data_IF_398961354364
#
_entry.id   IF_398961354364
#
_cell.length_a   1.000
_cell.length_b   1.000
_cell.length_c   1.000
_cell.angle_alpha   90.00
_cell.angle_beta   90.00
_cell.angle_gamma   90.00
#
_symmetry.space_group_name_H-M   'P 1'
#
loop_
_entity.id
_entity.type
_entity.pdbx_description
1 polymer ?
#
# COMPACT_ATOMS: atom_id res chain seq x y z
N UNK A 1 -3.07 -0.06 -31.40
CA UNK A 1 -1.90 0.32 -30.88
C UNK A 1 -0.56 -0.07 -31.51
N UNK A 2 0.18 0.65 -31.84
CA UNK A 2 1.59 0.59 -32.41
C UNK A 2 2.32 0.22 -31.37
N UNK A 3 3.03 -0.99 -31.60
CA UNK A 3 3.92 -2.24 -30.72
C UNK A 3 5.26 -1.60 -30.75
N UNK A 4 6.07 -1.43 -29.94
CA UNK A 4 7.39 -1.56 -29.97
C UNK A 4 8.02 -2.68 -29.30
N UNK A 5 9.17 -3.64 -29.99
CA UNK A 5 9.67 -4.55 -29.11
C UNK A 5 10.92 -4.37 -28.56
N UNK A 6 11.70 -4.84 -27.62
CA UNK A 6 12.99 -4.17 -27.35
C UNK A 6 13.87 -5.33 -27.40
N UNK A 7 14.99 -4.99 -27.57
CA UNK A 7 16.15 -6.86 -27.88
C UNK A 7 16.03 -6.87 -26.47
N UNK A 8 16.07 -8.35 -26.28
CA UNK A 8 16.57 -8.99 -25.10
C UNK A 8 17.99 -8.47 -24.40
N UNK A 9 17.21 -8.00 -22.88
CA UNK A 9 18.16 -7.43 -22.09
C UNK A 9 18.70 -5.72 -22.07
N UNK A 10 17.82 -5.51 -22.91
CA UNK A 10 17.91 -4.16 -23.33
C UNK A 10 16.52 -3.36 -22.58
N UNK A 11 16.98 -1.57 -22.05
CA UNK A 11 16.05 -0.90 -21.64
C UNK A 11 14.89 -0.45 -22.67
N UNK A 12 14.13 0.13 -22.53
CA UNK A 12 13.11 0.58 -23.39
C UNK A 12 13.19 1.60 -24.02
N UNK A 13 12.07 2.71 -23.49
CA UNK A 13 12.46 4.44 -24.08
C UNK A 13 12.82 4.90 -22.85
N UNK A 14 13.50 5.89 -22.86
CA UNK A 14 14.86 6.84 -22.25
C UNK A 14 14.19 8.20 -22.70
N UNK A 15 12.84 8.84 -21.77
CA UNK A 15 12.86 9.88 -21.74
C UNK A 15 13.54 11.26 -21.21
N UNK A 16 13.72 12.25 -22.45
CA UNK A 16 14.09 13.61 -22.03
C UNK A 16 13.25 15.00 -21.34
N UNK A 17 13.66 16.07 -21.34
CA UNK A 17 12.48 17.03 -20.88
C UNK A 17 10.85 17.02 -22.30
N UNK A 18 10.49 17.42 -21.75
CA UNK A 18 9.14 17.75 -22.24
C UNK A 18 7.85 16.76 -23.30
N UNK A 19 8.49 15.31 -23.30
CA UNK A 19 8.53 14.04 -24.00
C UNK A 19 6.89 14.23 -23.91
N UNK A 20 6.11 13.92 -24.85
CA UNK A 20 4.75 12.78 -24.61
C UNK A 20 5.10 11.47 -25.38
N UNK A 21 4.32 10.71 -24.75
CA UNK A 21 4.09 9.30 -25.27
C UNK A 21 2.83 8.73 -25.41
N UNK A 22 1.89 8.29 -26.25
CA UNK A 22 0.95 8.28 -26.22
C UNK A 22 0.39 6.77 -27.24
N UNK A 23 -0.48 6.01 -27.10
CA UNK A 23 -0.93 5.10 -27.95
C UNK A 23 0.00 3.84 -28.38
N UNK A 24 0.87 3.91 -27.48
CA UNK A 24 1.64 2.30 -27.93
C UNK A 24 1.66 1.31 -27.23
N UNK A 25 2.20 0.44 -27.19
CA UNK A 25 2.21 -1.07 -26.55
C UNK A 25 3.99 -0.78 -26.34
N UNK A 26 4.43 -1.11 -25.40
CA UNK A 26 5.86 -1.30 -24.91
C UNK A 26 6.89 -2.81 -24.40
N UNK A 27 7.45 -3.11 -25.23
CA UNK A 27 7.40 -4.74 -24.48
C UNK A 27 9.25 -4.97 -24.38
N UNK A 28 9.71 -5.24 -23.13
CA UNK A 28 11.18 -5.41 -22.92
C UNK A 28 11.23 -6.56 -22.19
N UNK A 29 12.15 -7.28 -21.78
CA UNK A 29 12.30 -8.14 -20.55
C UNK A 29 11.46 -7.83 -19.20
N UNK A 30 11.22 -8.68 -18.68
CA UNK A 30 10.32 -8.11 -17.31
C UNK A 30 10.97 -7.51 -16.34
N UNK A 31 12.20 -7.23 -16.07
CA UNK A 31 12.73 -7.11 -15.00
C UNK A 31 13.86 -5.61 -15.58
N UNK A 32 13.33 -4.83 -16.90
CA UNK A 32 13.62 -3.82 -17.61
C UNK A 32 13.00 -2.98 -17.34
N UNK A 33 14.02 -1.52 -17.89
CA UNK A 33 12.64 -0.55 -17.68
C UNK A 33 12.23 -0.45 -19.33
N UNK A 34 10.99 -0.39 -19.59
CA UNK A 34 10.14 -0.32 -20.32
C UNK A 34 9.96 1.01 -20.87
N UNK A 35 10.05 2.03 -19.62
CA UNK A 35 9.84 3.61 -19.65
C UNK A 35 10.68 3.79 -18.31
N UNK A 36 11.22 4.89 -19.19
CA UNK A 36 12.17 5.85 -17.73
C UNK A 36 12.35 6.99 -18.30
N UNK A 37 13.28 8.01 -17.26
CA UNK A 37 13.69 9.03 -18.00
C UNK A 37 14.98 9.32 -17.97
N UNK A 38 15.55 9.95 -18.37
CA UNK A 38 16.99 10.46 -18.38
C UNK A 38 17.28 11.39 -17.08
N UNK A 39 18.03 10.54 -16.16
CA UNK A 39 18.60 11.63 -14.91
C UNK A 39 19.84 12.34 -15.13
N UNK A 40 20.08 12.72 -16.50
CA UNK A 40 21.66 13.55 -16.55
C UNK A 40 21.07 15.31 -16.88
N UNK A 41 19.90 15.50 -16.68
CA UNK A 41 18.88 16.71 -16.95
C UNK A 41 18.40 17.25 -16.38
N UNK A 42 19.14 18.44 -15.59
CA UNK A 42 18.10 19.25 -14.85
C UNK A 42 17.02 19.10 -14.42
N UNK A 43 15.90 19.45 -15.84
CA UNK A 43 14.47 19.72 -16.27
C UNK A 43 14.54 18.73 -16.51
N UNK A 44 12.74 17.73 -16.52
CA UNK A 44 11.91 17.19 -17.11
C UNK A 44 11.38 17.77 -18.39
N UNK A 45 10.59 18.94 -17.35
CA UNK A 45 9.59 19.92 -18.12
C UNK A 45 8.29 18.78 -17.79
N UNK A 46 7.74 18.53 -18.66
CA UNK A 46 6.28 17.76 -18.75
C UNK A 46 6.62 16.22 -19.05
N UNK A 47 5.88 15.04 -18.95
CA UNK A 47 6.04 14.00 -19.46
C UNK A 47 4.89 13.94 -19.26
N UNK A 48 4.64 13.59 -20.01
CA UNK A 48 2.70 12.90 -20.61
C UNK A 48 2.90 12.00 -21.33
N UNK A 49 2.22 10.75 -20.67
CA UNK A 49 1.99 9.22 -20.70
C UNK A 49 0.49 9.07 -20.73
N UNK A 50 0.34 8.55 -22.39
CA UNK A 50 -1.60 8.25 -22.29
C UNK A 50 -1.25 6.92 -22.86
N UNK A 51 -3.06 6.45 -22.82
CA UNK A 51 -3.25 5.18 -23.18
C UNK A 51 -1.97 4.13 -23.68
N UNK A 52 -1.02 3.63 -22.65
CA UNK A 52 -0.12 2.77 -22.98
C UNK A 52 -0.37 1.50 -22.16
N UNK A 53 -0.17 0.53 -23.07
CA UNK A 53 0.24 -0.89 -22.77
C UNK A 53 1.45 -1.27 -22.55
N UNK A 54 1.97 -1.73 -21.24
CA UNK A 54 3.72 -2.23 -20.83
C UNK A 54 3.82 -3.41 -20.58
N UNK A 55 5.31 -4.28 -20.88
CA UNK A 55 5.11 -5.56 -20.13
C UNK A 55 7.13 -4.81 -19.99
N UNK A 56 7.44 -4.85 -18.71
CA UNK A 56 8.43 -4.33 -18.11
C UNK A 56 8.05 -3.12 -17.33
N UNK A 57 9.28 -2.62 -16.66
CA UNK A 57 8.88 -1.41 -15.43
C UNK A 57 8.63 -0.35 -15.94
N UNK A 58 8.03 0.43 -15.55
CA UNK A 58 7.98 2.06 -15.76
C UNK A 58 8.85 2.77 -14.48
N UNK A 59 9.62 3.51 -14.53
CA UNK A 59 10.48 3.84 -13.79
C UNK A 59 11.42 5.47 -13.99
N UNK A 60 10.08 6.58 -13.10
CA UNK A 60 10.44 7.68 -12.99
C UNK A 60 11.48 8.44 -11.97
N UNK A 61 12.68 8.84 -12.01
CA UNK A 61 13.35 8.80 -10.82
C UNK A 61 14.19 10.53 -10.96
N UNK A 62 14.27 11.44 -10.38
CA UNK A 62 14.95 12.77 -9.43
C UNK A 62 15.84 12.22 -8.78
N UNK A 63 16.91 12.03 -9.66
CA UNK A 63 18.39 12.00 -8.93
C UNK A 63 19.36 12.92 -10.03
N UNK A 64 20.66 12.16 -9.77
CA UNK A 64 21.68 12.92 -10.46
C UNK A 64 21.43 14.53 -10.35
N UNK A 65 21.33 15.15 -11.27
CA UNK A 65 21.45 15.99 -11.80
C UNK A 65 19.44 16.66 -12.03
N UNK A 66 18.59 16.02 -12.28
CA UNK A 66 17.37 16.30 -11.88
C UNK A 66 16.83 17.20 -10.82
N UNK A 67 16.36 18.68 -11.23
CA UNK A 67 15.77 19.97 -9.87
C UNK A 67 14.41 19.49 -9.88
N UNK A 68 13.60 19.50 -10.88
CA UNK A 68 12.24 19.42 -11.15
C UNK A 68 11.67 18.37 -12.56
N UNK A 69 10.70 18.65 -12.51
CA UNK A 69 9.70 18.06 -13.47
C UNK A 69 7.89 17.73 -13.15
N UNK A 70 7.40 17.14 -14.10
CA UNK A 70 5.91 17.09 -13.78
C UNK A 70 5.83 15.87 -14.58
N UNK A 71 5.19 14.62 -13.95
CA UNK A 71 4.96 13.45 -14.51
C UNK A 71 3.25 13.22 -14.72
N UNK A 72 3.05 13.19 -15.91
CA UNK A 72 1.12 13.18 -16.03
C UNK A 72 0.84 11.39 -16.94
N UNK A 73 0.11 10.70 -16.21
CA UNK A 73 -0.09 9.39 -16.38
C UNK A 73 -1.77 9.69 -16.64
N UNK A 74 -2.25 8.80 -18.23
CA UNK A 74 -3.38 9.12 -18.07
C UNK A 74 -3.71 7.32 -19.09
N UNK A 75 -4.44 6.55 -18.38
CA UNK A 75 -4.49 5.30 -18.71
C UNK A 75 -3.16 4.34 -19.43
N UNK A 76 -2.35 4.10 -18.33
CA UNK A 76 -1.29 3.06 -18.24
C UNK A 76 -2.03 1.81 -17.59
N UNK A 77 -1.52 0.37 -18.85
CA UNK A 77 -1.76 -0.86 -18.12
C UNK A 77 -0.39 -1.47 -18.15
N UNK A 78 0.20 -1.69 -17.00
CA UNK A 78 1.23 -2.43 -16.99
C UNK A 78 1.23 -3.94 -16.73
N UNK A 79 1.29 -4.97 -17.40
CA UNK A 79 0.65 -6.00 -17.47
C UNK A 79 1.48 -7.46 -16.81
N UNK A 80 2.85 -7.11 -17.23
CA UNK A 80 3.81 -8.06 -16.47
C UNK A 80 5.27 -6.79 -16.27
N UNK A 81 5.42 -7.05 -14.86
CA UNK A 81 6.55 -6.42 -14.38
C UNK A 81 7.41 -7.46 -13.55
N UNK A 82 9.03 -7.36 -13.45
CA UNK A 82 9.74 -7.71 -12.44
C UNK A 82 10.61 -6.82 -11.81
N UNK A 83 10.49 -5.23 -10.81
CA UNK A 83 10.72 -4.66 -10.03
C UNK A 83 11.66 -4.96 -9.01
N UNK A 84 12.22 -6.11 -8.54
CA UNK A 84 12.71 -7.27 -7.59
C UNK A 84 14.22 -6.37 -7.43
N UNK A 85 15.13 -6.67 -8.64
CA UNK A 85 16.59 -6.01 -9.47
C UNK A 85 16.53 -5.10 -8.76
N UNK A 86 16.11 -3.92 -8.65
CA UNK A 86 16.59 -2.45 -8.27
C UNK A 86 17.03 -2.61 -6.94
N UNK A 87 18.14 -1.99 -6.97
CA UNK A 87 18.43 -1.84 -5.66
C UNK A 87 18.12 -0.78 -4.85
N UNK A 88 18.43 0.37 -4.97
CA UNK A 88 17.99 1.59 -4.38
C UNK A 88 16.29 0.88 -3.89
N UNK A 89 16.28 1.46 -2.56
CA UNK A 89 15.26 1.07 -1.64
C UNK A 89 15.01 1.94 -0.46
N UNK A 90 14.24 2.32 -0.56
CA UNK A 90 13.63 3.48 1.09
C UNK A 90 13.69 2.31 1.97
N UNK A 91 14.24 2.96 3.16
CA UNK A 91 14.00 2.70 4.33
C UNK A 91 13.60 3.02 5.71
N UNK A 92 12.73 2.76 6.23
CA UNK A 92 12.09 3.21 7.02
C UNK A 92 11.07 2.26 8.13
N UNK A 93 10.57 2.56 9.43
CA UNK A 93 10.54 1.71 10.16
C UNK A 93 10.99 0.42 10.29
N UNK A 94 12.36 -0.38 9.90
CA UNK A 94 12.62 -1.48 10.25
C UNK A 94 12.85 -2.56 9.51
N UNK A 95 12.45 -1.69 7.98
CA UNK A 95 12.12 -2.37 6.72
C UNK A 95 12.44 -1.79 5.65
N UNK A 96 12.98 -2.13 4.36
CA UNK A 96 13.48 -1.77 3.24
C UNK A 96 12.00 -2.16 2.58
N UNK A 97 11.67 -1.17 1.51
CA UNK A 97 10.53 -1.34 0.73
C UNK A 97 11.22 -1.79 -0.73
N UNK A 98 10.33 -2.79 -1.49
CA UNK A 98 10.75 -3.14 -2.94
C UNK A 98 10.07 -1.90 -4.23
N UNK A 99 10.67 -1.38 -4.96
CA UNK A 99 9.92 -0.39 -5.80
C UNK A 99 9.30 -1.06 -6.90
N UNK A 100 8.21 -0.59 -7.21
CA UNK A 100 6.98 -0.53 -8.53
C UNK A 100 7.64 -1.20 -9.61
N UNK A 101 6.23 -1.81 -10.06
CA UNK A 101 6.16 -2.55 -11.93
C UNK A 101 6.07 -1.00 -11.94
N UNK A 102 5.24 -0.02 -11.39
CA UNK A 102 5.62 1.67 -11.52
C UNK A 102 5.76 2.24 -10.41
N UNK A 103 6.88 3.27 -10.19
CA UNK A 103 7.88 3.62 -9.95
C UNK A 103 8.02 5.28 -10.37
N UNK A 104 7.51 6.01 -9.47
CA UNK A 104 7.70 7.58 -9.37
C UNK A 104 8.31 8.20 -7.76
N UNK A 105 9.82 8.21 -8.15
CA UNK A 105 10.57 8.68 -7.02
C UNK A 105 11.41 9.72 -7.10
N UNK A 106 10.75 10.67 -6.29
CA UNK A 106 12.13 11.68 -5.92
C UNK A 106 13.29 11.51 -5.06
N UNK A 107 14.39 10.85 -5.64
CA UNK A 107 15.66 10.25 -4.40
C UNK A 107 16.85 11.85 -4.06
N UNK A 108 16.52 12.82 -4.61
CA UNK A 108 17.24 14.12 -4.45
C UNK A 108 16.91 14.15 -2.69
N UNK A 109 18.37 14.58 -2.02
CA UNK A 109 18.18 14.78 -0.44
C UNK A 109 18.32 16.42 -0.31
N UNK A 110 17.83 17.40 -1.45
CA UNK A 110 17.55 18.59 -1.13
C UNK A 110 16.44 19.13 -1.31
N UNK A 111 15.76 19.17 0.16
CA UNK A 111 14.22 19.64 0.05
C UNK A 111 13.85 20.93 -0.52
N UNK A 112 14.59 21.57 -1.57
CA UNK A 112 13.70 22.34 -2.47
C UNK A 112 13.25 21.80 -4.08
N UNK A 113 14.19 20.65 -4.14
CA UNK A 113 13.51 19.97 -5.28
C UNK A 113 12.55 19.34 -5.36
N UNK A 114 11.10 19.63 -6.09
CA UNK A 114 10.08 19.34 -6.06
C UNK A 114 9.72 18.78 -7.55
N UNK A 115 9.20 17.50 -7.08
CA UNK A 115 9.02 16.27 -8.55
C UNK A 115 7.22 16.97 -8.54
N UNK A 116 6.19 16.66 -9.16
CA UNK A 116 5.01 16.79 -9.36
C UNK A 116 4.32 15.58 -10.11
N UNK A 117 2.59 15.12 -9.65
CA UNK A 117 2.22 14.37 -10.77
C UNK A 117 1.05 14.34 -10.67
N UNK A 118 0.43 13.94 -11.84
CA UNK A 118 -1.31 13.47 -11.67
C UNK A 118 -1.86 11.78 -12.36
N UNK A 119 -1.84 11.03 -11.98
CA UNK A 119 -2.07 9.75 -12.51
C UNK A 119 -3.38 9.40 -12.39
N UNK A 120 -3.67 8.78 -13.28
CA UNK A 120 -4.93 8.28 -13.42
C UNK A 120 -5.30 6.98 -14.21
N UNK A 121 -5.97 6.26 -13.61
CA UNK A 121 -6.40 4.82 -14.54
C UNK A 121 -5.07 4.24 -14.69
N UNK A 122 -4.26 3.94 -13.98
CA UNK A 122 -3.05 3.09 -13.47
C UNK A 122 -3.23 1.85 -13.06
N UNK A 123 -3.04 0.76 -13.79
CA UNK A 123 -2.78 -0.54 -13.20
C UNK A 123 -2.13 -1.61 -13.54
N UNK A 124 -1.50 -2.49 -12.57
CA UNK A 124 -0.48 -3.41 -12.88
C UNK A 124 -0.90 -4.84 -12.35
N UNK A 125 -0.51 -5.82 -13.24
CA UNK A 125 -0.40 -7.17 -12.76
C UNK A 125 -1.99 -7.65 -13.37
N UNK A 126 -2.01 -9.17 -13.34
CA UNK A 126 -3.35 -9.77 -13.36
C UNK A 126 -3.81 -10.55 -12.04
N UNK A 127 -5.06 -11.14 -12.14
CA UNK A 127 -5.38 -11.62 -11.33
C UNK A 127 -4.81 -13.31 -11.64
N UNK A 128 -4.36 -14.06 -10.62
CA UNK A 128 -3.41 -15.21 -11.36
C UNK A 128 -1.60 -15.25 -11.82
N UNK A 129 -1.77 -13.97 -12.37
CA UNK A 129 -0.55 -13.61 -12.88
C UNK A 129 -0.10 -11.55 -12.22
N UNK A 130 0.60 -12.05 -10.87
CA UNK A 130 0.99 -10.78 -10.50
C UNK A 130 2.41 -10.14 -11.69
N UNK A 131 2.59 -8.82 -10.78
CA UNK A 131 3.72 -7.88 -11.09
C UNK A 131 5.03 -8.52 -9.94
N UNK A 132 5.69 -8.60 -10.05
CA UNK A 132 7.05 -8.61 -9.22
C UNK A 132 7.30 -7.72 -8.42
N UNK A 133 7.46 -7.56 -7.56
CA UNK A 133 7.73 -6.36 -6.73
C UNK A 133 6.62 -5.99 -6.20
N UNK A 134 6.33 -4.41 -5.69
CA UNK A 134 5.35 -3.56 -5.26
C UNK A 134 4.46 -3.25 -6.84
N UNK A 135 3.42 -3.24 -6.66
CA UNK A 135 2.29 -3.10 -7.88
C UNK A 135 2.94 -1.42 -7.92
N UNK A 136 2.32 -0.16 -7.44
CA UNK A 136 2.21 0.91 -7.44
C UNK A 136 3.37 1.73 -6.25
N UNK A 137 4.37 2.43 -6.90
CA UNK A 137 5.31 2.88 -5.73
C UNK A 137 5.55 4.38 -5.90
N UNK A 138 4.94 5.56 -5.35
CA UNK A 138 5.43 6.76 -5.06
C UNK A 138 5.98 7.47 -3.91
N UNK A 139 7.17 8.05 -4.16
CA UNK A 139 8.44 8.43 -3.07
C UNK A 139 8.96 9.53 -3.26
N UNK A 140 8.86 10.51 -2.12
CA UNK A 140 9.72 11.46 -2.12
C UNK A 140 11.51 11.24 -1.20
N UNK A 141 12.01 12.20 -1.52
CA UNK A 141 13.75 11.60 -0.71
C UNK A 141 13.47 11.05 0.82
N UNK A 142 12.42 11.60 1.43
CA UNK A 142 12.77 11.36 2.58
C UNK A 142 11.48 12.30 3.43
N UNK A 143 11.93 12.52 5.01
CA UNK A 143 10.80 13.78 5.51
C UNK A 143 11.87 14.85 5.08
N UNK A 144 12.96 14.70 4.89
CA UNK A 144 13.71 15.74 5.10
C UNK A 144 14.02 16.41 3.66
N UNK A 145 14.18 15.00 2.81
CA UNK A 145 14.52 15.40 1.34
C UNK A 145 13.75 15.94 0.39
N UNK A 146 14.13 15.43 -0.52
CA UNK A 146 13.26 15.96 -2.38
C UNK A 146 12.05 15.51 -2.28
N UNK A 147 10.70 16.22 -2.57
CA UNK A 147 9.24 16.11 -1.82
C UNK A 147 8.98 15.81 -3.19
N UNK A 148 7.85 14.95 -3.26
CA UNK A 148 6.62 14.58 -3.93
C UNK A 148 5.43 15.28 -4.06
N UNK A 149 4.56 15.80 -4.59
CA UNK A 149 3.12 16.26 -4.65
C UNK A 149 2.55 15.63 -5.77
N UNK A 150 1.57 14.94 -5.82
CA UNK A 150 0.91 14.08 -6.25
C UNK A 150 -0.45 14.81 -6.29
N UNK A 151 -1.40 15.03 -7.29
CA UNK A 151 -2.15 15.85 -7.59
C UNK A 151 -3.62 14.88 -7.23
N UNK A 152 -3.41 13.67 -8.10
CA UNK A 152 -4.14 12.54 -8.16
C UNK A 152 -3.39 11.44 -8.49
N UNK A 153 -3.60 10.38 -7.58
CA UNK A 153 -3.01 8.82 -7.95
C UNK A 153 -4.73 7.85 -7.64
N UNK A 154 -4.90 7.74 -9.36
CA UNK A 154 -6.19 7.12 -9.25
C UNK A 154 -5.45 5.67 -10.37
N UNK A 155 -6.01 4.57 -9.61
CA UNK A 155 -5.73 3.11 -9.82
C UNK A 155 -6.56 2.28 -10.23
N UNK A 156 -6.95 1.45 -11.76
CA UNK A 156 -7.30 0.55 -11.89
C UNK A 156 -7.41 -0.81 -10.96
N UNK A 157 -7.13 -1.93 -11.45
CA UNK A 157 -7.06 -3.69 -10.77
C UNK A 157 -5.43 -3.00 -10.55
N UNK A 158 -4.55 -3.57 -9.31
CA UNK A 158 -3.87 -4.04 -9.01
C UNK A 158 -3.18 -5.30 -8.39
N UNK A 159 -2.43 -6.12 -8.79
CA UNK A 159 -2.01 -7.31 -8.55
C UNK A 159 -0.84 -7.58 -8.94
N UNK A 160 0.20 -7.70 -7.50
CA UNK A 160 1.40 -7.58 -6.98
C UNK A 160 1.38 -8.92 -5.99
N UNK A 161 3.03 -9.45 -6.48
CA UNK A 161 3.89 -10.19 -5.12
C UNK A 161 5.16 -10.17 -5.17
N UNK A 162 6.11 -9.34 -4.16
CA UNK A 162 7.16 -8.75 -3.60
C UNK A 162 7.85 -10.20 -4.05
N UNK A 163 7.83 -11.35 -3.99
CA UNK A 163 8.65 -12.34 -4.43
C UNK A 163 9.41 -12.84 -3.02
N UNK A 164 9.19 -12.09 -1.68
CA UNK A 164 9.73 -12.09 -0.94
C UNK A 164 10.01 -13.69 -0.24
N UNK A 165 11.24 -14.12 0.35
CA UNK A 165 11.47 -15.55 0.69
C UNK A 165 10.67 -15.51 2.29
N UNK A 166 9.80 -16.21 2.52
CA UNK A 166 9.57 -16.53 3.84
C UNK A 166 10.77 -16.35 5.23
N UNK A 167 10.12 -16.15 6.19
CA UNK A 167 11.04 -15.43 7.36
C UNK A 167 11.93 -14.40 7.14
N UNK A 168 11.90 -13.65 6.10
CA UNK A 168 12.89 -12.13 5.29
C UNK A 168 11.71 -11.36 6.57
N UNK A 169 12.51 -10.74 7.78
CA UNK A 169 11.94 -9.61 8.08
C UNK A 169 11.89 -8.41 8.25
N UNK A 170 12.89 -7.98 7.51
CA UNK A 170 13.33 -6.89 7.25
C UNK A 170 12.86 -6.59 5.78
N UNK A 171 12.14 -6.80 4.95
CA UNK A 171 11.60 -6.50 3.43
C UNK A 171 10.11 -6.55 3.76
N UNK A 172 9.46 -5.19 2.76
CA UNK A 172 7.98 -5.56 2.11
C UNK A 172 8.00 -5.52 1.17
N UNK A 173 7.02 -5.49 0.43
CA UNK A 173 6.35 -5.46 -1.02
C UNK A 173 4.79 -4.32 -0.42
N UNK A 174 4.34 -4.42 -1.94
CA UNK A 174 2.88 -3.97 -1.74
C UNK A 174 1.90 -4.10 -3.16
N UNK A 175 1.06 -3.80 -2.74
CA UNK A 175 -0.03 -2.91 -3.98
C UNK A 175 0.20 -1.75 -4.76
N UNK A 176 -0.14 -0.73 -3.67
CA UNK A 176 0.35 1.17 -3.50
C UNK A 176 0.84 1.23 -2.47
N UNK A 177 1.69 2.23 -2.54
CA UNK A 177 2.64 2.36 -1.63
C UNK A 177 2.80 3.87 -1.84
N UNK A 178 2.26 5.22 -0.51
CA UNK A 178 2.87 6.11 -0.53
C UNK A 178 4.06 6.17 0.13
N UNK A 179 5.60 6.49 0.23
CA UNK A 179 6.54 6.67 0.83
C UNK A 179 6.86 7.64 1.43
N UNK A 180 7.63 8.18 1.95
CA UNK A 180 8.04 9.18 2.89
C UNK A 180 8.27 10.49 2.05
N UNK A 181 8.26 11.88 2.45
CA UNK A 181 8.47 12.98 1.60
C UNK A 181 7.57 13.38 0.38
N UNK A 182 6.68 12.70 0.53
CA UNK A 182 5.40 12.53 -0.50
C UNK A 182 4.04 13.21 0.07
N UNK A 183 3.32 13.85 -1.01
CA UNK A 183 2.26 14.29 -0.31
C UNK A 183 1.02 13.91 -1.33
N UNK A 184 -0.38 13.62 -1.13
CA UNK A 184 -1.31 13.07 -2.58
C UNK A 184 -2.30 13.74 -1.77
N UNK A 185 -2.54 14.09 -2.57
CA UNK A 185 -4.10 15.06 -2.41
C UNK A 185 -5.19 14.34 -2.38
N UNK A 186 -5.11 13.33 -3.41
CA UNK A 186 -5.98 12.22 -3.42
C UNK A 186 -5.68 11.15 -4.15
N UNK A 187 -5.76 9.85 -3.46
CA UNK A 187 -5.62 8.52 -3.92
C UNK A 187 -7.19 7.68 -4.54
N UNK A 188 -7.38 7.56 -5.17
CA UNK A 188 -8.58 6.34 -5.96
C UNK A 188 -8.13 5.03 -6.24
N UNK A 189 -8.59 3.96 -5.34
CA UNK A 189 -8.32 2.56 -6.18
C UNK A 189 -9.55 2.33 -6.70
N UNK A 190 -9.99 2.30 -8.11
CA UNK A 190 -11.02 2.18 -8.37
C UNK A 190 -11.37 0.78 -9.20
N UNK A 191 -10.08 -0.47 -8.98
CA UNK A 191 -10.28 -1.42 -9.07
C UNK A 191 -9.91 -2.62 -7.88
N UNK A 192 -9.88 -3.56 -7.77
CA UNK A 192 -9.97 -4.39 -6.53
C UNK A 192 -7.61 -4.39 -6.70
N UNK A 193 -7.34 -4.28 -5.15
CA UNK A 193 -5.57 -4.27 -5.19
C UNK A 193 -6.04 -6.01 -4.06
N UNK A 194 -5.04 -6.29 -5.10
CA UNK A 194 -4.46 -7.98 -4.29
C UNK A 194 -2.82 -8.19 -4.25
N UNK A 195 -2.71 -8.78 -3.27
CA UNK A 195 -1.34 -8.85 -2.76
C UNK A 195 -1.16 -10.55 -2.83
N UNK A 196 0.31 -11.49 -3.21
CA UNK A 196 -0.08 -12.50 -3.02
C UNK A 196 1.24 -13.16 -2.32
N UNK A 197 2.51 -12.56 -1.80
CA UNK A 197 3.74 -12.66 -1.64
C UNK A 197 3.69 -12.44 0.40
N UNK A 198 4.77 -12.96 1.13
CA UNK A 198 4.65 -12.76 2.81
C UNK A 198 5.11 -11.26 2.85
N UNK A 199 4.58 -10.43 3.37
CA UNK A 199 5.36 -9.17 3.79
C UNK A 199 4.48 -8.06 2.97
N UNK A 200 3.49 -8.41 2.08
CA UNK A 200 3.46 -7.62 1.37
C UNK A 200 1.91 -6.57 2.21
N UNK A 201 2.19 -5.77 1.70
CA UNK A 201 1.38 -4.52 2.37
C UNK A 201 0.51 -4.07 1.14
N UNK A 202 -1.11 -4.17 1.61
CA UNK A 202 -2.04 -4.06 0.06
C UNK A 202 -1.82 -3.00 -0.43
N UNK A 203 -2.36 -1.92 0.74
CA UNK A 203 -2.48 -0.22 1.07
C UNK A 203 -1.39 0.12 1.55
N UNK A 204 -0.38 0.84 1.62
CA UNK A 204 0.67 1.15 2.69
C UNK A 204 1.00 2.90 2.48
N UNK A 205 0.93 3.65 3.57
CA UNK A 205 1.07 5.04 3.41
C UNK A 205 2.45 5.48 4.62
N UNK A 206 3.49 5.97 4.07
CA UNK A 206 4.26 6.46 4.83
C UNK A 206 4.41 7.94 4.68
N UNK A 207 3.60 8.59 4.10
CA UNK A 207 3.47 10.03 3.44
C UNK A 207 2.39 10.42 4.03
N UNK A 208 2.16 11.46 3.61
CA UNK A 208 0.35 12.57 3.78
C UNK A 208 -0.30 12.63 2.61
N UNK A 209 -1.57 11.93 3.10
CA UNK A 209 -2.31 11.84 2.42
C UNK A 209 -3.62 12.58 2.69
N UNK A 210 -3.91 13.09 1.77
CA UNK A 210 -5.41 13.83 1.95
C UNK A 210 -6.52 13.02 2.27
N UNK A 211 -6.80 12.43 0.86
CA UNK A 211 -7.56 11.35 1.32
C UNK A 211 -7.57 10.13 0.24
N UNK A 212 -8.12 8.87 0.66
CA UNK A 212 -7.88 7.64 0.56
C UNK A 212 -8.63 7.09 0.15
N UNK A 213 -9.34 6.81 -0.98
CA UNK A 213 -10.86 5.82 -1.31
C UNK A 213 -10.54 4.92 -1.94
N UNK A 214 -10.72 3.54 -1.44
CA UNK A 214 -10.67 2.40 -2.42
C UNK A 214 -12.28 1.95 -2.30
N UNK A 215 -12.75 1.56 -3.68
CA UNK A 215 -13.83 1.27 -4.12
C UNK A 215 -14.22 -0.29 -3.97
N UNK A 216 -13.35 -1.02 -4.38
CA UNK A 216 -13.03 -2.43 -5.26
C UNK A 216 -12.86 -3.14 -3.37
N UNK A 217 -12.63 -4.45 -3.39
CA UNK A 217 -12.36 -5.51 -3.02
C UNK A 217 -10.65 -5.35 -2.62
N UNK A 218 -10.11 -5.06 -1.23
CA UNK A 218 -8.81 -5.57 -0.76
C UNK A 218 -8.63 -6.67 -0.39
N UNK A 219 -7.52 -7.47 -0.70
CA UNK A 219 -7.00 -8.55 -0.67
C UNK A 219 -5.81 -9.01 -0.34
N UNK A 220 -5.07 -10.01 0.80
CA UNK A 220 -3.73 -10.07 1.28
C UNK A 220 -3.97 -11.80 1.30
N UNK A 221 -3.29 -12.23 0.44
CA UNK A 221 -2.99 -13.94 0.51
C UNK A 221 -1.77 -14.21 1.37
N UNK A 222 -0.70 -13.41 1.40
CA UNK A 222 0.45 -13.83 1.91
C UNK A 222 0.46 -13.96 3.61
N UNK A 223 1.59 -14.25 4.47
CA UNK A 223 2.20 -14.22 6.26
C UNK A 223 2.02 -12.91 6.06
N UNK A 224 1.98 -12.15 7.13
CA UNK A 224 2.22 -10.98 7.65
C UNK A 224 1.63 -9.89 6.87
N UNK A 225 1.01 -10.20 5.37
CA UNK A 225 0.34 -9.48 4.84
C UNK A 225 -1.04 -8.42 5.50
N UNK A 226 -1.29 -7.29 5.25
CA UNK A 226 -1.26 -5.78 5.67
C UNK A 226 -2.69 -5.39 4.37
N UNK A 227 -4.54 -5.49 4.74
CA UNK A 227 -4.83 -5.07 3.89
C UNK A 227 -4.86 -3.27 3.88
N UNK A 228 -4.93 -2.68 4.90
CA UNK A 228 -3.85 -1.31 4.89
C UNK A 228 -3.59 -0.67 6.53
N UNK A 229 -1.68 -0.45 5.82
CA UNK A 229 -1.54 0.54 6.82
C UNK A 229 -1.09 1.45 7.07
N UNK A 230 -0.72 2.16 7.91
CA UNK A 230 -0.19 3.66 8.25
C UNK A 230 0.63 3.65 8.97
N UNK A 231 1.78 4.97 8.87
CA UNK A 231 3.06 5.33 9.44
C UNK A 231 2.82 6.84 9.21
N UNK A 232 2.23 7.14 7.88
CA UNK A 232 1.82 8.41 7.71
C UNK A 232 0.49 9.42 8.66
N UNK A 233 0.41 10.22 7.44
CA UNK A 233 -1.08 10.84 7.99
C UNK A 233 -2.28 10.80 7.00
N UNK A 234 -2.86 10.82 7.36
CA UNK A 234 -4.23 10.44 5.82
C UNK A 234 -5.52 10.97 6.81
N UNK A 235 -6.10 12.19 6.55
CA UNK A 235 -7.47 12.83 6.63
C UNK A 235 -8.64 11.99 6.81
N UNK A 236 -8.46 11.83 5.29
CA UNK A 236 -9.78 10.85 4.77
C UNK A 236 -9.41 9.17 4.55
N UNK A 237 -9.41 8.38 5.24
CA UNK A 237 -9.45 6.59 4.96
C UNK A 237 -10.52 6.23 4.38
N UNK A 238 -11.03 6.21 3.41
CA UNK A 238 -12.53 5.45 3.08
C UNK A 238 -12.09 4.28 2.48
N UNK A 239 -12.93 2.95 2.89
CA UNK A 239 -12.53 1.84 2.46
C UNK A 239 -14.21 1.04 1.43
N UNK A 240 -14.73 1.21 0.82
CA UNK A 240 -15.91 0.90 -0.16
C UNK A 240 -16.41 -0.51 0.25
N UNK A 241 -15.59 -1.36 0.00
CA UNK A 241 -15.49 -2.94 -0.06
C UNK A 241 -14.71 -3.82 1.09
N UNK A 242 -14.99 -5.09 0.75
CA UNK A 242 -14.30 -5.55 2.28
C UNK A 242 -12.92 -5.26 1.49
N UNK A 243 -11.95 -5.57 3.29
CA UNK A 243 -10.63 -5.61 3.29
C UNK A 243 -10.97 -7.22 3.89
N UNK A 244 -10.18 -8.04 2.84
CA UNK A 244 -9.98 -9.32 3.27
C UNK A 244 -8.70 -10.19 3.59
N UNK A 245 -8.01 -10.69 4.54
CA UNK A 245 -6.70 -11.12 4.68
C UNK A 245 -6.84 -12.44 4.78
N UNK A 246 -5.92 -13.80 3.94
CA UNK A 246 -6.02 -15.16 4.27
C UNK A 246 -4.35 -15.61 5.10
N UNK A 247 -3.25 -14.81 4.73
CA UNK A 247 -1.84 -14.74 5.58
C UNK A 247 -2.34 -15.22 6.78
N UNK A 248 -1.40 -16.22 7.68
CA UNK A 248 -0.58 -16.15 8.80
C UNK A 248 -0.21 -14.80 9.33
N UNK A 249 -0.31 -14.26 10.59
CA UNK A 249 0.00 -13.05 11.31
C UNK A 249 -0.38 -11.83 10.30
N UNK A 250 -1.55 -11.82 9.53
CA UNK A 250 -2.30 -10.63 8.69
C UNK A 250 -2.69 -9.73 9.31
N UNK A 251 -3.29 -8.38 8.92
CA UNK A 251 -4.11 -7.61 9.58
C UNK A 251 -5.15 -7.36 8.56
N UNK A 252 -5.94 -6.77 8.92
CA UNK A 252 -7.15 -6.01 8.37
C UNK A 252 -6.48 -4.64 8.23
N UNK A 253 -6.62 -3.70 9.19
CA UNK A 253 -6.16 -2.24 9.23
C UNK A 253 -5.20 -1.99 10.14
N UNK A 254 -3.95 -1.48 10.16
CA UNK A 254 -2.88 -1.21 11.47
C UNK A 254 -2.57 -0.06 10.94
N UNK A 255 -2.39 1.01 12.51
CA UNK A 255 -2.08 2.18 12.69
C UNK A 255 -0.52 2.10 13.16
N UNK A 256 0.71 2.22 12.74
CA UNK A 256 1.79 1.79 13.93
C UNK A 256 2.33 2.92 14.33
N UNK A 257 2.37 4.37 13.20
CA UNK A 257 2.76 5.68 13.51
C UNK A 257 1.62 6.37 12.89
N UNK A 258 2.30 7.72 12.75
CA UNK A 258 1.41 9.29 12.48
C UNK A 258 -0.16 9.01 12.97
N UNK A 259 -1.10 9.35 12.21
CA UNK A 259 -2.18 9.29 12.47
C UNK A 259 -3.52 9.33 10.84
N UNK A 260 -4.73 8.82 11.41
CA UNK A 260 -5.92 8.86 10.55
C UNK A 260 -6.57 9.91 11.37
N UNK A 261 -7.12 10.82 10.72
CA UNK A 261 -8.13 11.39 11.22
C UNK A 261 -9.76 10.72 10.90
N UNK A 262 -9.72 10.35 10.48
CA UNK A 262 -11.13 9.71 9.58
C UNK A 262 -10.81 8.19 9.14
N UNK A 263 -11.15 7.39 9.57
CA UNK A 263 -10.88 5.92 9.16
C UNK A 263 -12.67 5.36 8.96
N UNK A 264 -13.24 4.71 7.77
CA UNK A 264 -14.01 4.07 7.70
C UNK A 264 -13.96 3.09 6.28
N UNK A 265 -14.47 2.15 7.18
CA UNK A 265 -14.73 0.51 6.78
C UNK A 265 -15.75 0.00 6.21
N UNK A 266 -16.17 -0.56 4.83
CA UNK A 266 -17.33 -1.43 4.95
C UNK A 266 -17.20 -2.61 5.83
N UNK A 267 -16.51 -3.51 5.61
CA UNK A 267 -16.14 -4.76 6.19
C UNK A 267 -14.39 -5.37 6.70
N UNK A 268 -14.04 -5.74 7.82
CA UNK A 268 -12.83 -6.79 7.63
C UNK A 268 -12.95 -7.95 8.02
N UNK A 269 -12.42 -8.87 7.19
CA UNK A 269 -12.33 -10.31 7.29
C UNK A 269 -10.88 -11.12 7.65
N UNK A 270 -10.40 -11.44 8.65
CA UNK A 270 -9.27 -11.99 8.54
C UNK A 270 -9.24 -13.56 8.74
N UNK A 271 -8.24 -14.54 8.14
CA UNK A 271 -8.60 -15.86 8.53
C UNK A 271 -7.92 -16.50 8.90
N UNK A 272 -6.53 -16.25 9.33
CA UNK A 272 -5.80 -17.18 9.68
C UNK A 272 -5.13 -17.43 11.04
N UNK A 273 -4.03 -17.53 11.63
CA UNK A 273 -4.04 -17.45 13.24
C UNK A 273 -2.95 -16.54 13.11
N UNK A 274 -3.10 -15.48 14.48
CA UNK A 274 -2.27 -13.77 14.41
C UNK A 274 -2.70 -13.48 13.85
N UNK A 275 -3.89 -13.10 12.72
CA UNK A 275 -4.63 -12.73 12.05
C UNK A 275 -5.49 -11.60 12.75
N UNK A 276 -5.02 -10.36 13.05
CA UNK A 276 -6.00 -9.15 13.83
C UNK A 276 -6.78 -8.21 12.70
N UNK A 277 -7.90 -8.13 13.00
CA UNK A 277 -9.09 -7.34 12.44
C UNK A 277 -8.46 -5.74 12.01
N UNK A 278 -8.71 -4.82 13.30
CA UNK A 278 -8.02 -3.82 13.45
C UNK A 278 -7.01 -3.77 14.66
N UNK A 279 -5.79 -3.15 14.46
CA UNK A 279 -4.67 -2.67 15.42
C UNK A 279 -4.77 -1.23 15.31
N UNK A 280 -4.62 -0.53 16.22
CA UNK A 280 -4.50 0.75 16.32
C UNK A 280 -2.98 0.81 17.77
N UNK A 281 -1.85 1.22 17.43
CA UNK A 281 -1.14 1.99 18.42
C UNK A 281 -0.57 3.05 18.22
N UNK A 282 -1.39 3.92 17.98
CA UNK A 282 -1.28 5.89 17.73
C UNK A 282 -2.53 6.35 17.86
N UNK A 283 -2.87 7.38 18.06
CA UNK A 283 -3.73 8.65 18.48
C UNK A 283 -4.47 8.51 16.75
N UNK A 284 -5.98 8.23 16.68
CA UNK A 284 -6.54 8.63 15.47
C UNK A 284 -8.01 9.27 16.14
N UNK A 285 -8.88 10.02 15.36
CA UNK A 285 -9.67 11.14 14.78
C UNK A 285 -10.50 9.89 15.34
N UNK A 286 -11.29 9.68 13.97
CA UNK A 286 -13.09 8.75 14.50
C UNK A 286 -12.07 7.05 13.06
N UNK A 287 -12.99 6.39 13.77
CA UNK A 287 -13.02 5.00 12.92
C UNK A 287 -14.42 4.54 13.67
N UNK A 288 -14.88 4.34 11.73
CA UNK A 288 -16.32 3.44 11.79
C UNK A 288 -15.94 2.07 10.79
N UNK A 289 -16.69 1.18 10.93
CA UNK A 289 -17.12 -0.04 10.16
C UNK A 289 -18.48 -0.30 10.24
N UNK A 290 -18.74 -0.05 9.28
CA UNK A 290 -20.37 -0.23 8.31
C UNK A 290 -20.74 -1.88 9.05
N UNK A 291 -20.21 -2.95 8.74
CA UNK A 291 -21.00 -3.89 8.96
C UNK A 291 -20.47 -5.15 9.62
N UNK A 292 -19.25 -4.75 10.43
CA UNK A 292 -18.47 -5.61 11.20
C UNK A 292 -16.84 -5.76 10.79
N UNK A 293 -16.62 -6.42 11.64
CA UNK A 293 -15.25 -7.41 11.92
C UNK A 293 -15.08 -8.84 12.36
N UNK A 294 -14.60 -9.82 11.61
CA UNK A 294 -14.55 -11.27 11.97
C UNK A 294 -13.50 -11.74 11.49
N UNK A 295 -12.96 -12.25 12.54
CA UNK A 295 -11.80 -13.17 12.84
C UNK A 295 -11.21 -14.40 12.73
N UNK A 296 -10.80 -15.29 12.18
CA UNK A 296 -11.37 -17.23 12.24
C UNK A 296 -9.90 -17.76 12.89
N UNK A 297 -8.89 -17.21 13.11
CA UNK A 297 -7.75 -17.66 13.63
C UNK A 297 -7.33 -17.66 15.22
N UNK A 298 -6.30 -18.54 15.64
CA UNK A 298 -6.05 -18.67 16.97
C UNK A 298 -4.78 -17.70 16.93
N UNK A 299 -3.92 -17.75 17.50
CA UNK A 299 -2.56 -17.35 18.01
C UNK A 299 -1.77 -17.66 17.15
N UNK A 300 -0.75 -16.56 16.62
CA UNK A 300 0.40 -17.19 15.66
C UNK A 300 1.38 -16.07 15.59
N UNK A 301 2.14 -16.60 14.58
CA UNK A 301 3.50 -15.18 14.56
C UNK A 301 2.85 -14.72 13.52
N UNK A 302 3.49 -13.30 13.62
CA UNK A 302 3.49 -12.42 12.71
C UNK A 302 4.72 -11.50 12.41
N UNK A 303 4.89 -10.80 11.13
CA UNK A 303 5.73 -9.92 11.35
C UNK A 303 5.60 -8.51 12.14
N UNK A 304 6.49 -7.78 12.68
CA UNK A 304 5.95 -6.15 12.93
C UNK A 304 7.30 -5.47 13.16
N UNK A 305 7.25 -4.45 12.33
CA UNK A 305 8.58 -3.46 12.08
C UNK A 305 9.30 -4.10 12.23
N UNK A 306 10.06 -5.42 11.44
CA UNK A 306 11.16 -5.89 11.12
C UNK A 306 11.53 -7.31 12.13
N UNK A 307 10.34 -7.30 13.31
CA UNK A 307 10.34 -8.22 14.39
C UNK A 307 9.65 -9.42 14.15
N UNK A 308 9.64 -10.61 14.17
CA UNK A 308 8.64 -11.75 14.45
C UNK A 308 7.71 -11.58 15.65
N UNK A 309 6.60 -11.41 16.21
CA UNK A 309 6.42 -11.63 17.48
C UNK A 309 4.63 -12.86 17.51
N UNK A 310 4.44 -12.96 18.28
CA UNK A 310 2.97 -14.12 18.17
C UNK A 310 1.35 -12.66 18.81
N UNK A 311 0.92 -13.26 18.21
CA UNK A 311 -0.55 -12.08 18.06
C UNK A 311 -1.57 -13.04 17.95
N UNK A 312 -2.32 -12.87 18.56
CA UNK A 312 -3.62 -13.61 18.65
C UNK A 312 -4.84 -12.69 17.85
N UNK A 313 -5.69 -13.38 17.11
CA UNK A 313 -6.30 -13.10 15.95
C UNK A 313 -7.91 -12.39 16.61
N UNK A 314 -7.39 -11.10 17.30
CA UNK A 314 -8.16 -10.09 18.10
C UNK A 314 -8.67 -9.26 16.63
N UNK A 315 -10.46 -8.88 17.04
CA UNK A 315 -11.27 -8.55 16.30
C UNK A 315 -10.45 -6.63 16.39
N UNK A 316 -10.52 -6.07 17.33
CA UNK A 316 -10.33 -4.87 17.53
C UNK A 316 -9.45 -5.11 18.51
N UNK A 317 -7.86 -4.34 18.34
CA UNK A 317 -6.94 -3.91 19.25
C UNK A 317 -6.41 -2.11 19.30
N UNK A 318 -7.12 -2.08 20.54
CA UNK A 318 -5.88 -0.63 20.91
C UNK A 318 -4.47 -0.86 21.68
N UNK A 319 -3.75 -0.93 21.49
CA UNK A 319 -2.12 -1.28 21.57
C UNK A 319 -2.41 0.29 22.91
N UNK A 320 -1.03 -0.19 23.52
CA UNK A 320 -0.70 1.34 24.69
C UNK A 320 -0.18 2.19 23.16
N UNK A 321 -0.42 3.08 24.04
CA UNK A 321 -0.15 4.53 22.91
C UNK A 321 -1.22 4.84 21.80
N UNK A 322 -1.60 4.17 21.72
CA UNK A 322 -3.03 4.11 20.94
C UNK A 322 -4.48 4.73 21.52
N UNK A 323 -5.03 5.40 20.52
CA UNK A 323 -6.27 6.12 21.08
C UNK A 323 -7.69 6.02 19.72
N UNK A 324 -8.59 6.75 20.74
CA UNK A 324 -9.73 7.09 19.40
C UNK A 324 -10.79 8.05 19.89
N UNK A 325 -10.69 9.08 19.19
CA UNK A 325 -12.11 9.74 19.83
C UNK A 325 -13.11 9.37 19.97
N UNK A 326 -13.35 7.98 18.29
CA UNK A 326 -14.75 7.71 18.11
C UNK A 326 -14.51 6.45 17.68
N UNK A 327 -14.98 5.45 18.29
CA UNK A 327 -15.29 3.41 17.27
C UNK A 327 -16.85 3.61 16.90
N UNK A 328 -16.78 3.66 15.94
CA UNK A 328 -18.54 2.92 15.99
C UNK A 328 -18.31 2.12 14.90
N UNK A 329 -18.43 0.15 15.44
CA UNK A 329 -18.85 -0.65 14.56
C UNK A 329 -20.78 -0.54 14.37
N UNK A 330 -21.14 -0.59 13.33
CA UNK A 330 -22.41 -1.14 13.22
C UNK A 330 -22.98 -2.60 13.09
N UNK A 331 -22.01 -2.71 13.04
CA UNK A 331 -22.11 -4.59 12.94
C UNK A 331 -21.60 -5.16 14.07
N UNK A 332 -20.80 -6.74 14.27
CA UNK A 332 -20.25 -7.14 15.47
C UNK A 332 -19.04 -7.41 15.64
N UNK A 333 -18.12 -7.65 16.53
CA UNK A 333 -17.07 -7.64 16.25
C UNK A 333 -16.99 -8.99 16.60
N UNK A 334 -16.75 -9.75 15.76
CA UNK A 334 -16.57 -11.89 16.15
C UNK A 334 -15.77 -12.53 16.08
N UNK A 335 -15.34 -13.42 16.70
CA UNK A 335 -13.74 -13.76 16.89
C UNK A 335 -14.43 -15.43 16.91
N UNK A 336 -13.97 -16.29 15.56
CA UNK A 336 -14.07 -17.54 15.62
C UNK A 336 -12.86 -18.44 15.77
N UNK A 337 -11.54 -18.17 16.72
CA UNK A 337 -10.55 -18.68 17.00
C UNK A 337 -10.71 -19.09 18.72
N UNK A 338 -10.33 -20.33 18.57
CA UNK A 338 -10.64 -21.03 20.80
C UNK A 338 -9.85 -20.00 21.85
N UNK A 339 -10.26 -19.36 22.72
CA UNK A 339 -9.75 -18.43 23.76
C UNK A 339 -9.63 -17.35 23.06
N UNK A 340 -9.86 -16.72 22.06
CA UNK A 340 -9.45 -15.36 21.50
C UNK A 340 -10.68 -14.19 21.66
N UNK A 341 -10.06 -13.28 22.68
CA UNK A 341 -10.83 -12.15 22.72
C UNK A 341 -11.34 -11.24 21.69
N UNK A 342 -12.54 -10.91 21.03
CA UNK A 342 -12.56 -9.96 20.06
C UNK A 342 -12.33 -8.71 20.66
N UNK A 343 -11.84 -7.99 20.89
CA UNK A 343 -11.53 -6.69 21.98
C UNK A 343 -10.82 -6.20 22.76
N UNK A 344 -9.85 -5.82 23.00
CA UNK A 344 -8.82 -5.81 23.31
C UNK A 344 -8.55 -3.93 23.44
N UNK A 345 -8.45 -3.64 24.89
CA UNK A 345 -8.44 -1.60 25.09
C UNK A 345 -7.37 -1.80 26.07
N UNK A 346 -6.19 -1.83 25.65
CA UNK A 346 -4.86 -0.92 26.67
C UNK A 346 -4.56 0.70 26.17
N UNK A 347 -5.30 1.08 25.46
CA UNK A 347 -5.40 2.55 25.16
C UNK A 347 -6.79 3.71 25.26
N UNK A 348 -6.47 4.59 25.08
CA UNK A 348 -7.98 5.41 24.85
C UNK A 348 -9.32 4.90 24.39
N UNK A 349 -9.92 5.15 24.63
CA UNK A 349 -11.09 5.66 23.33
C UNK A 349 -12.30 6.35 24.09
N UNK A 350 -12.62 7.64 23.50
CA UNK A 350 -13.54 8.29 24.08
C UNK A 350 -14.96 8.15 24.38
N UNK A 351 -15.48 7.42 23.25
CA UNK A 351 -16.70 6.70 22.83
C UNK A 351 -16.38 5.47 22.10
N UNK A 352 -17.21 4.50 22.07
CA UNK A 352 -17.11 3.17 21.68
C UNK A 352 -18.56 2.40 21.60
N UNK A 353 -19.29 2.09 20.48
CA UNK A 353 -20.52 1.96 19.99
C UNK A 353 -20.28 0.79 18.80
N UNK A 354 -20.67 -0.41 19.63
CA UNK A 354 -20.84 -1.79 18.73
C UNK A 354 -22.17 -1.79 18.86
N UNK A 355 -23.01 -2.06 17.60
CA UNK A 355 -24.01 -1.96 17.57
C UNK A 355 -24.67 -3.72 17.85
N UNK A 356 -24.02 -4.85 17.08
CA UNK A 356 -24.84 -6.03 17.28
C UNK A 356 -23.74 -7.15 18.17
N UNK A 357 -22.89 -6.00 18.96
CA UNK A 357 -22.15 -6.86 20.31
C UNK A 357 -21.12 -7.05 20.00
N UNK A 358 -20.26 -8.04 20.90
CA UNK A 358 -19.18 -9.29 21.18
C UNK A 358 -19.67 -9.90 21.04
N UNK A 359 -18.72 -11.20 19.90
CA UNK A 359 -19.00 -12.35 20.23
C UNK A 359 -17.39 -13.21 19.98
N UNK A 360 -17.26 -14.33 21.22
CA UNK A 360 -16.60 -15.04 20.81
C UNK A 360 -16.93 -16.65 20.52
N UNK A 361 -16.66 -16.95 19.44
CA UNK A 361 -17.80 -17.76 19.07
C UNK A 361 -16.86 -19.36 19.50
N UNK A 362 -15.68 -19.20 19.09
CA UNK A 362 -14.48 -20.45 19.34
C UNK A 362 -14.80 -21.34 20.64
N UNK A 363 -15.70 -20.86 21.68
CA UNK A 363 -15.56 -21.50 22.86
C UNK A 363 -14.11 -21.53 23.47
N UNK A 364 -14.50 -21.12 24.92
CA UNK A 364 -13.32 -21.18 26.09
C UNK A 364 -13.05 -19.90 26.94
N UNK A 365 -13.77 -18.84 26.28
CA UNK A 365 -14.20 -17.42 26.95
C UNK A 365 -14.74 -17.82 27.79
N UNK A 366 -13.99 -18.21 29.54
CA UNK A 366 -14.95 -17.83 30.91
C UNK A 366 -14.51 -15.81 30.72
N UNK A 367 -15.87 -15.37 30.86
CA UNK A 367 -15.54 -13.89 30.86
C UNK A 367 -15.13 -13.82 32.60
N UNK A 368 -14.22 -13.13 33.19
CA UNK A 368 -13.70 -12.12 34.30
C UNK A 368 -14.12 -10.97 34.24
#
# INVERSE_FOLDING_TARGET
>A
KASLRFAAGQDGLQLSADNQVEGLELNTDLDRRALFNDTSIERLGRLLLRNLRIEGVVQFLARDRVQNGHVEVENMDIVSADARGYEARPKGYGVEVIPGAFTLWNQQVDRAVTITADVTGLSAGRAGAPVRGSGIFVSGGSDTGGRLIVRRLETGAVYSNGGIAPGTPDRIAGGVFVVSGTFVYSVRNLGPITTYGPNDMVLDNWGAVGRWIAEEKITSYGPSGIGFVNFGTVDLLQINAPIETFGQGSRGFNVYAGTANTAEFERIVTHADGAVGIQISQPIGQLTVRRGIETYGGTGDSLVKGVVVKLSAIALSIKPGGSARKIAVAGGLITHGNGINPLELHGRVDSLQITEGVAAVGGGFEGN
#
